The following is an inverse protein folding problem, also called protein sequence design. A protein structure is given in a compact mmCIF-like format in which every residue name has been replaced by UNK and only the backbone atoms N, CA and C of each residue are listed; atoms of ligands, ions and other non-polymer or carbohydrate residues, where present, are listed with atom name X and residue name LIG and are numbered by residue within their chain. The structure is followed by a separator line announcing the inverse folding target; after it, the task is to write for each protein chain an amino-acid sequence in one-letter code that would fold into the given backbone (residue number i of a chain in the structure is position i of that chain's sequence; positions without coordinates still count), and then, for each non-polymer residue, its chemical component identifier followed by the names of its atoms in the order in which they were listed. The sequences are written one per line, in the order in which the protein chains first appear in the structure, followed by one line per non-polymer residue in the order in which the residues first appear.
data_IF_703214585521
#
_entry.id   IF_703214585521
#
_cell.length_a   1.000
_cell.length_b   1.000
_cell.length_c   1.000
_cell.angle_alpha   90.00
_cell.angle_beta   90.00
_cell.angle_gamma   90.00
#
_symmetry.space_group_name_H-M   'P 1'
#
loop_
_entity.id
_entity.type
_entity.pdbx_description
1 polymer ?
#
# COMPACT_ATOMS: atom_id res chain seq x y z
N UNK A 1 -16.60 -24.41 3.83
CA UNK A 1 -15.84 -23.43 2.42
C UNK A 1 -15.35 -21.77 2.35
N UNK A 2 -14.18 -22.29 3.98
CA UNK A 2 -13.94 -21.18 3.96
C UNK A 2 -12.18 -21.13 3.82
N UNK A 3 -11.92 -21.86 3.63
CA UNK A 3 -10.53 -22.11 2.97
C UNK A 3 -9.70 -21.70 1.86
N UNK A 4 -10.96 -21.67 1.01
CA UNK A 4 -10.31 -21.22 -0.21
C UNK A 4 -10.30 -20.06 -0.51
N UNK A 5 -11.97 -19.19 0.13
CA UNK A 5 -11.76 -17.62 0.48
C UNK A 5 -10.32 -17.09 1.38
N UNK A 6 -10.16 -18.00 2.59
CA UNK A 6 -8.62 -17.79 3.19
C UNK A 6 -7.48 -17.92 2.22
N UNK A 7 -7.34 -18.47 1.62
CA UNK A 7 -6.51 -18.76 0.49
C UNK A 7 -6.02 -17.57 -0.45
N UNK A 8 -6.97 -17.63 -1.12
CA UNK A 8 -7.73 -16.58 -2.27
C UNK A 8 -7.27 -15.26 -1.80
N UNK A 9 -7.45 -14.98 -0.13
CA UNK A 9 -7.05 -13.46 0.10
C UNK A 9 -5.99 -13.51 0.23
N UNK A 10 -5.07 -14.53 0.68
CA UNK A 10 -3.60 -14.51 1.39
C UNK A 10 -3.42 -13.88 -0.31
N UNK A 11 -3.27 -14.90 -0.97
CA UNK A 11 -2.51 -14.80 -1.87
C UNK A 11 -2.10 -13.82 -2.74
N UNK A 12 -3.36 -13.18 -3.11
CA UNK A 12 -3.84 -11.83 -3.43
C UNK A 12 -3.09 -10.83 -2.58
N UNK A 13 -3.50 -11.03 -1.46
CA UNK A 13 -2.38 -10.14 -0.51
C UNK A 13 -0.85 -9.93 -0.75
N UNK A 14 -0.66 -10.98 -0.86
CA UNK A 14 0.82 -11.33 -0.83
C UNK A 14 1.55 -11.03 -1.96
N UNK A 15 0.60 -11.20 -3.35
CA UNK A 15 1.36 -10.86 -4.98
C UNK A 15 1.12 -9.40 -4.36
N UNK A 16 -0.10 -8.37 -4.24
CA UNK A 16 -0.07 -7.58 -5.01
C UNK A 16 1.04 -6.05 -3.73
N UNK A 17 1.03 -6.55 -2.58
CA UNK A 17 2.24 -6.47 -1.25
C UNK A 17 3.39 -6.73 -2.14
N UNK A 18 3.90 -7.76 -2.44
CA UNK A 18 5.23 -7.75 -3.10
C UNK A 18 5.48 -7.23 -4.12
N UNK A 19 4.54 -7.00 -4.95
CA UNK A 19 4.53 -5.66 -6.34
C UNK A 19 4.62 -4.52 -5.39
N UNK A 20 4.22 -4.08 -4.67
CA UNK A 20 3.83 -3.15 -4.27
C UNK A 20 5.45 -2.50 -3.67
N UNK A 21 5.94 -3.54 -2.80
CA UNK A 21 7.57 -3.40 -2.45
C UNK A 21 8.55 -3.59 -3.10
N UNK A 22 8.26 -4.80 -4.06
CA UNK A 22 9.22 -3.86 -5.34
C UNK A 22 9.02 -2.53 -6.35
N UNK A 23 7.86 -2.16 -6.76
CA UNK A 23 7.45 -0.66 -7.24
C UNK A 23 8.22 0.15 -6.11
N UNK A 24 8.32 0.30 -4.85
CA UNK A 24 8.47 1.03 -3.31
C UNK A 24 9.82 1.20 -3.63
N UNK A 25 10.88 0.16 -3.52
CA UNK A 25 11.80 0.11 -3.74
C UNK A 25 12.67 0.50 -4.94
N UNK A 26 11.93 0.63 -5.85
CA UNK A 26 12.34 0.84 -7.42
C UNK A 26 12.08 2.33 -7.32
N UNK A 27 11.55 2.64 -6.71
CA UNK A 27 11.12 4.35 -6.49
C UNK A 27 12.38 4.98 -5.73
N UNK A 28 13.10 4.34 -4.58
CA UNK A 28 13.93 4.48 -3.72
C UNK A 28 14.93 5.48 -4.58
N UNK A 29 15.28 4.62 -5.96
CA UNK A 29 16.24 4.87 -6.55
C UNK A 29 16.21 5.56 -7.46
N UNK A 30 14.76 6.56 -7.84
CA UNK A 30 14.79 7.31 -8.86
C UNK A 30 14.71 8.44 -8.26
N UNK A 31 15.07 9.62 -8.80
CA UNK A 31 14.91 11.13 -8.57
C UNK A 31 13.43 11.52 -8.49
N UNK A 32 13.18 11.86 -7.09
CA UNK A 32 12.08 12.47 -6.53
C UNK A 32 11.67 13.48 -7.60
N UNK A 33 10.51 13.51 -7.88
CA UNK A 33 9.67 14.56 -8.76
C UNK A 33 9.29 14.41 -10.76
N UNK A 34 10.39 13.62 -10.87
CA UNK A 34 10.40 12.86 -12.58
C UNK A 34 9.20 12.43 -12.35
N UNK A 35 8.59 12.13 -13.84
CA UNK A 35 7.67 11.48 -14.71
C UNK A 35 7.41 10.33 -14.33
N UNK A 36 8.72 9.39 -13.85
CA UNK A 36 9.04 8.20 -13.59
C UNK A 36 8.43 7.81 -11.89
N UNK A 37 9.35 8.44 -11.52
CA UNK A 37 8.94 8.82 -9.54
C UNK A 37 7.48 9.02 -9.87
N UNK A 38 6.85 9.60 -10.05
CA UNK A 38 5.53 9.81 -10.36
C UNK A 38 4.28 8.63 -10.17
N UNK A 39 4.83 8.40 -11.89
CA UNK A 39 3.78 6.67 -12.79
C UNK A 39 3.79 5.77 -11.71
N UNK A 40 5.24 5.37 -10.97
CA UNK A 40 5.58 4.27 -9.75
C UNK A 40 4.84 4.38 -8.36
N UNK A 41 5.00 5.88 -7.98
CA UNK A 41 4.34 6.25 -6.83
C UNK A 41 2.50 5.75 -6.90
N UNK A 42 2.17 6.37 -8.16
CA UNK A 42 0.56 6.22 -8.34
C UNK A 42 0.40 4.40 -8.45
N UNK A 43 1.19 3.55 -9.10
CA UNK A 43 1.02 1.93 -8.86
C UNK A 43 1.36 1.82 -7.69
N UNK A 44 2.16 2.12 -6.97
CA UNK A 44 2.69 1.33 -5.54
C UNK A 44 1.23 2.12 -4.68
N UNK A 45 0.98 2.96 -4.68
CA UNK A 45 -0.36 3.51 -4.01
C UNK A 45 -1.62 2.59 -4.45
N UNK A 46 -1.65 2.57 -5.61
CA UNK A 46 -2.89 1.32 -5.73
C UNK A 46 -3.06 0.17 -5.42
N UNK A 47 -1.80 -0.81 -5.22
CA UNK A 47 -1.69 -1.62 -4.77
C UNK A 47 -1.71 -1.70 -3.12
N UNK A 48 -1.06 -0.39 -2.23
CA UNK A 48 -1.34 -0.24 -1.26
C UNK A 48 -2.83 -0.24 -0.93
N UNK A 49 -3.55 0.46 -1.79
CA UNK A 49 -4.77 0.35 -1.38
C UNK A 49 -5.40 -1.28 -1.44
N UNK A 50 -5.00 -1.90 -2.12
CA UNK A 50 -5.20 -3.17 -1.80
C UNK A 50 -4.52 -4.20 -1.14
N UNK A 51 -3.81 -3.62 -0.84
CA UNK A 51 -2.99 -4.57 0.71
C UNK A 51 -4.03 -4.24 1.37
N UNK A 52 -4.46 -2.87 1.81
CA UNK A 52 -4.90 -2.40 3.02
C UNK A 52 -5.98 -3.13 2.88
N UNK A 53 -6.64 -3.16 1.90
CA UNK A 53 -8.27 -3.66 2.43
C UNK A 53 -8.36 -4.80 2.03
N UNK A 54 -7.32 -5.92 1.68
CA UNK A 54 -7.40 -7.41 1.75
C UNK A 54 -6.83 -8.02 2.60
N UNK A 55 -5.82 -6.94 3.72
CA UNK A 55 -4.93 -7.03 5.10
C UNK A 55 -6.24 -6.75 6.10
N UNK A 56 -6.98 -5.77 6.11
CA UNK A 56 -8.13 -5.52 7.15
C UNK A 56 -9.23 -6.54 6.76
N UNK A 57 -9.59 -6.83 5.47
CA UNK A 57 -11.04 -8.14 5.46
C UNK A 57 -9.78 -9.10 6.14
N UNK A 58 -8.74 -9.16 6.05
CA UNK A 58 -7.96 -11.12 5.86
C UNK A 58 -7.97 -11.18 7.96
N UNK A 59 -8.23 -9.71 8.69
CA UNK A 59 -8.01 -9.22 9.98
C UNK A 59 -9.48 -9.60 10.83
N UNK A 60 -10.65 -8.76 9.81
CA UNK A 60 -11.78 -8.87 10.73
C UNK A 60 -12.66 -10.15 10.43
N UNK A 61 -12.01 -10.82 9.26
CA UNK A 61 -13.44 -11.66 8.94
C UNK A 61 -12.86 -13.04 9.63
N UNK A 62 -11.38 -13.52 9.42
CA UNK A 62 -10.84 -14.66 10.15
C UNK A 62 -10.28 -15.13 11.35
N UNK A 63 -11.07 -13.26 12.09
CA UNK A 63 -10.86 -13.21 13.65
C UNK A 63 -9.23 -13.53 13.88
N UNK A 64 -8.42 -12.17 13.20
CA UNK A 64 -7.06 -12.54 13.40
C UNK A 64 -6.12 -11.72 14.78
N UNK A 65 -5.10 -11.34 14.82
CA UNK A 65 -4.34 -10.56 16.09
C UNK A 65 -4.80 -9.05 15.63
N UNK A 66 -5.11 -8.40 16.63
CA UNK A 66 -5.57 -6.68 16.66
C UNK A 66 -3.83 -6.00 16.10
N UNK A 67 -2.83 -6.90 16.67
CA UNK A 67 -1.31 -6.16 16.12
C UNK A 67 -1.74 -6.27 14.58
N UNK A 68 -2.19 -7.06 14.10
CA UNK A 68 -2.36 -6.83 12.84
C UNK A 68 -2.77 -6.00 11.68
N UNK A 69 -3.95 -5.16 12.31
CA UNK A 69 -4.90 -4.53 12.03
C UNK A 69 -3.90 -2.89 12.14
N UNK A 70 -3.43 -3.24 13.35
CA UNK A 70 -3.17 -1.72 13.39
C UNK A 70 -1.58 -1.89 12.64
N UNK A 71 -1.12 -2.21 12.46
CA UNK A 71 0.27 -2.26 11.49
C UNK A 71 -0.37 -2.05 9.94
N UNK A 72 -1.81 -2.41 9.63
CA UNK A 72 -2.17 -2.33 8.45
C UNK A 72 -3.12 -0.97 8.13
N UNK A 73 -3.14 -0.38 9.21
CA UNK A 73 -4.22 1.03 9.08
C UNK A 73 -2.75 1.92 9.18
N UNK A 74 -1.84 1.77 9.95
CA UNK A 74 -0.47 2.48 10.08
C UNK A 74 0.19 2.41 8.68
N UNK A 75 -0.07 1.66 7.91
CA UNK A 75 0.65 1.20 6.27
C UNK A 75 -0.22 2.39 5.59
N UNK A 76 -1.45 1.82 5.38
CA UNK A 76 -2.56 2.58 5.21
C UNK A 76 -1.99 4.54 5.41
N UNK A 77 -2.48 4.70 6.14
CA UNK A 77 -2.44 5.77 7.10
C UNK A 77 -0.73 6.87 6.38
N UNK A 78 0.49 5.94 6.83
CA UNK A 78 1.52 6.40 5.81
C UNK A 78 1.64 6.97 4.31
N UNK A 79 0.72 5.61 3.80
CA UNK A 79 0.79 5.73 2.45
C UNK A 79 -0.21 7.07 1.72
N UNK A 80 -1.30 7.50 2.42
CA UNK A 80 -2.01 8.26 2.26
C UNK A 80 -1.49 9.67 3.01
N UNK A 81 -0.98 9.64 3.62
CA UNK A 81 0.05 10.74 4.29
C UNK A 81 1.17 11.49 3.14
N UNK A 82 2.00 10.45 2.51
CA UNK A 82 2.98 10.65 1.36
C UNK A 82 2.02 11.47 0.24
N UNK A 83 0.81 10.65 0.11
CA UNK A 83 -0.01 11.41 -0.87
C UNK A 83 -0.47 12.70 -0.87
N UNK A 84 -0.66 13.13 0.01
CA UNK A 84 -1.05 14.82 0.62
C UNK A 84 -0.43 15.58 0.73
N UNK A 85 0.82 15.21 1.02
CA UNK A 85 2.05 16.24 0.66
C UNK A 85 2.35 16.45 -0.48
N UNK A 86 1.85 15.64 -1.67
CA UNK A 86 1.91 15.89 -3.29
C UNK A 86 0.96 16.68 -3.12
N UNK A 87 -0.13 16.90 -2.44
CA UNK A 87 -1.25 17.83 -2.84
C UNK A 87 -1.26 19.31 -2.61
N UNK A 88 -0.06 19.22 -1.13
CA UNK A 88 -0.67 20.43 -0.49
C UNK A 88 1.00 21.01 -0.31
N UNK A 89 1.92 20.78 -1.00
CA UNK A 89 2.81 21.83 -1.85
C UNK A 89 2.72 22.56 -3.30
N UNK A 90 2.61 23.95 -2.77
CA UNK A 90 2.44 24.94 -3.46
C UNK A 90 3.85 24.86 -4.13
N UNK A 91 3.47 25.28 -5.62
CA UNK A 91 4.74 25.40 -6.71
C UNK A 91 5.58 26.59 -6.52
N UNK A 92 5.61 26.57 -4.83
CA UNK A 92 7.43 27.65 -4.53
C UNK A 92 8.16 27.14 -3.68
N UNK A 93 9.30 26.51 -4.54
CA UNK A 93 10.43 26.23 -4.40
C UNK A 93 11.08 27.69 -4.53
N UNK A 94 11.12 28.26 -3.21
CA UNK A 94 12.54 29.59 -3.09
C UNK A 94 13.55 29.02 -4.07
#
# INVERSE_FOLDING_TARGET
MDTTLHLTNIIIHVITGSIALIAGFVILFKTKGTPLHRKLGYLFMGCMVIVVTTGAFGVIVFKRNLFLLLITILAGYNTYSGFRIIKEKPTVFI
#
